data_IF_577806621969
#
_entry.id   IF_577806621969
#
_cell.length_a   1.000
_cell.length_b   1.000
_cell.length_c   1.000
_cell.angle_alpha   90.00
_cell.angle_beta   90.00
_cell.angle_gamma   90.00
#
_symmetry.space_group_name_H-M   'P 1'
#
loop_
_entity.id
_entity.type
_entity.pdbx_description
1 polymer ?
#
# COMPACT_ATOMS: atom_id res chain seq x y z
N UNK A 1 0.30 -10.72 4.35
CA UNK A 1 1.19 -10.15 4.03
C UNK A 1 1.23 -8.91 5.19
N UNK A 2 2.58 -8.72 5.83
CA UNK A 2 2.39 -7.98 6.89
C UNK A 2 2.49 -6.36 6.54
N UNK A 3 1.67 -5.31 7.07
CA UNK A 3 1.63 -3.79 7.10
C UNK A 3 3.00 -3.26 6.82
N UNK A 4 3.93 -3.59 6.98
CA UNK A 4 5.33 -3.39 6.89
C UNK A 4 5.82 -3.81 5.00
N UNK A 5 5.40 -5.09 5.09
CA UNK A 5 5.83 -5.46 3.53
C UNK A 5 5.09 -5.04 2.28
N UNK A 6 3.68 -4.78 2.79
CA UNK A 6 2.27 -3.76 1.74
C UNK A 6 3.35 -2.63 1.74
N UNK A 7 3.57 -1.59 2.50
CA UNK A 7 4.07 -0.82 2.40
C UNK A 7 5.61 -0.63 1.71
N UNK A 8 6.19 -1.65 1.69
CA UNK A 8 7.75 -1.93 1.02
C UNK A 8 7.03 -2.34 -0.17
N UNK A 9 6.43 -2.68 -0.32
CA UNK A 9 5.83 -3.32 -2.00
C UNK A 9 5.12 -2.13 -2.90
N UNK A 10 4.78 -0.86 -1.99
CA UNK A 10 4.31 0.31 -3.01
C UNK A 10 5.18 0.83 -3.15
N UNK A 11 6.25 1.24 -2.86
CA UNK A 11 7.44 1.73 -2.98
C UNK A 11 8.29 0.54 -3.73
N UNK A 12 9.01 -0.11 -4.27
CA UNK A 12 10.13 -0.77 -4.37
C UNK A 12 9.35 -1.47 -5.80
N UNK A 13 8.38 -2.21 -5.64
CA UNK A 13 7.07 -2.60 -7.26
C UNK A 13 6.45 -1.82 -7.58
N UNK A 14 5.67 -0.80 -6.93
CA UNK A 14 4.72 -0.06 -7.76
C UNK A 14 4.94 1.64 -7.78
N UNK A 15 6.22 2.10 -7.65
CA UNK A 15 7.00 2.95 -7.30
C UNK A 15 6.35 4.27 -6.66
N UNK A 16 5.10 4.01 -5.68
CA UNK A 16 4.96 4.87 -4.76
C UNK A 16 6.05 5.49 -4.14
N UNK A 17 5.94 6.80 -3.74
CA UNK A 17 7.28 7.45 -2.74
C UNK A 17 6.70 7.38 -1.65
N UNK A 18 7.77 7.42 -0.80
CA UNK A 18 7.69 7.46 1.21
C UNK A 18 7.17 8.49 1.28
N UNK A 19 6.91 9.96 0.84
CA UNK A 19 6.61 11.01 0.91
C UNK A 19 5.29 10.78 1.06
N UNK A 20 4.28 10.46 -0.50
CA UNK A 20 2.70 9.84 -0.71
C UNK A 20 2.51 9.09 0.64
N UNK A 21 2.57 7.66 1.03
CA UNK A 21 2.67 7.19 1.74
C UNK A 21 2.42 7.34 2.72
N UNK A 22 3.21 8.62 3.31
CA UNK A 22 3.37 9.37 4.64
C UNK A 22 1.78 10.30 4.75
N UNK A 23 1.92 10.89 3.80
CA UNK A 23 0.94 11.73 3.32
C UNK A 23 -0.38 11.23 3.60
N UNK A 24 -0.60 10.15 2.74
CA UNK A 24 -2.10 9.41 2.71
C UNK A 24 -2.27 8.44 4.01
N UNK A 25 -1.11 7.70 4.71
CA UNK A 25 -0.77 7.17 6.37
C UNK A 25 -1.69 8.16 7.52
N UNK A 26 -1.06 9.30 7.31
CA UNK A 26 -1.83 10.70 8.10
C UNK A 26 -2.79 10.98 7.69
N UNK A 27 -3.58 11.04 6.60
CA UNK A 27 -5.09 11.34 6.31
C UNK A 27 -5.87 10.05 6.85
N UNK A 28 -5.59 8.73 6.69
CA UNK A 28 -6.49 7.48 6.46
C UNK A 28 -6.11 6.95 7.42
N UNK A 29 -4.92 7.01 8.23
CA UNK A 29 -4.60 6.16 9.16
C UNK A 29 -3.84 5.02 8.67
N UNK A 30 -2.51 4.37 9.66
CA UNK A 30 -1.69 3.63 9.04
C UNK A 30 -2.78 1.93 9.12
N UNK A 31 -3.00 1.32 8.32
CA UNK A 31 -3.99 -0.05 8.08
C UNK A 31 -3.94 -0.66 6.63
N UNK A 32 -4.37 -1.86 7.01
CA UNK A 32 -3.99 -2.45 5.71
C UNK A 32 -5.21 -2.54 4.82
N UNK A 33 -6.32 -1.26 4.94
CA UNK A 33 -7.19 -0.92 4.39
C UNK A 33 -6.57 0.32 3.27
N UNK A 34 -6.13 0.58 4.23
CA UNK A 34 -5.28 1.90 4.11
C UNK A 34 -4.34 1.72 2.51
N UNK A 35 -3.50 0.60 2.47
CA UNK A 35 -2.31 -0.05 2.13
C UNK A 35 -2.74 -0.65 0.39
N UNK A 36 -4.57 -1.30 0.49
CA UNK A 36 -5.14 -1.84 -0.28
C UNK A 36 -5.73 -0.48 -1.46
N UNK A 37 -6.05 -0.10 -0.50
CA UNK A 37 -6.33 1.95 -1.53
C UNK A 37 -4.94 2.43 -2.00
N UNK A 38 -4.05 2.54 -1.55
CA UNK A 38 -3.10 3.10 -2.46
C UNK A 38 -2.82 1.89 -3.57
N UNK A 39 -3.00 0.62 -3.48
CA UNK A 39 -2.74 -0.51 -4.55
C UNK A 39 -3.62 -0.25 -5.44
N UNK A 40 -4.58 0.17 -5.06
CA UNK A 40 -6.02 0.12 -6.50
C UNK A 40 -6.04 1.11 -7.05
N UNK A 41 -5.49 2.29 -6.29
CA UNK A 41 -5.22 3.29 -7.21
C UNK A 41 -3.93 3.73 -7.88
N UNK A 42 -2.82 2.82 -7.71
CA UNK A 42 -1.65 2.75 -8.67
C UNK A 42 -1.96 1.39 -9.44
N UNK A 43 -2.42 0.74 -9.24
CA UNK A 43 -2.28 -0.63 -9.73
C UNK A 43 -3.39 -1.05 -10.46
N UNK A 44 -4.74 -0.87 -9.67
CA UNK A 44 -6.13 -1.14 -10.04
C UNK A 44 -6.25 -2.69 -9.40
N UNK A 45 -5.39 -3.11 -8.52
CA UNK A 45 -5.27 -4.16 -7.67
C UNK A 45 -5.93 -3.89 -6.59
N UNK A 46 -6.62 -5.23 -6.09
CA UNK A 46 -7.37 -5.23 -4.63
C UNK A 46 -6.32 -5.57 -3.53
N UNK A 47 -5.63 -6.56 -4.17
CA UNK A 47 -4.69 -7.78 -3.14
C UNK A 47 -3.08 -7.72 -3.44
N UNK A 48 -2.53 -7.72 -2.87
CA UNK A 48 -1.06 -8.02 -2.89
C UNK A 48 -0.54 -9.06 -3.76
N UNK A 49 0.10 -9.55 -4.26
CA UNK A 49 0.54 -10.95 -4.68
C UNK A 49 1.33 -11.37 -3.48
N UNK A 50 0.49 -12.68 -3.51
CA UNK A 50 0.93 -13.51 -2.23
C UNK A 50 0.11 -13.06 -0.99
N UNK A 51 -0.88 -12.06 -1.12
CA UNK A 51 -1.58 -12.46 0.01
C UNK A 51 -2.76 -13.74 0.11
N UNK A 52 -2.63 -14.29 1.25
CA UNK A 52 -3.70 -15.52 1.09
C UNK A 52 -5.12 -14.96 1.59
N UNK A 53 -5.84 -14.83 0.45
CA UNK A 53 -6.98 -14.18 0.44
C UNK A 53 -7.95 -15.10 1.82
#
# INVERSE_FOLDING_TARGET
MSIEEMWDALKDDYGVSEQTLQVVTNINGYSTDTMHDVLYAVAAERHFDGEVA
#
